data_IF_649229336638
#
_entry.id   IF_649229336638
#
_cell.length_a   1.000
_cell.length_b   1.000
_cell.length_c   1.000
_cell.angle_alpha   90.00
_cell.angle_beta   90.00
_cell.angle_gamma   90.00
#
_symmetry.space_group_name_H-M   'P 1'
#
loop_
_entity.id
_entity.type
_entity.pdbx_description
1 polymer ?
#
# COMPACT_ATOMS: atom_id res chain seq x y z
N UNK A 1 -13.82 -27.35 13.53
CA UNK A 1 -13.05 -26.03 13.27
C UNK A 1 -13.87 -24.87 13.48
N UNK A 2 -13.14 -23.70 14.43
CA UNK A 2 -14.46 -23.56 15.19
C UNK A 2 -14.73 -21.66 14.15
N UNK A 3 -15.65 -21.92 13.72
CA UNK A 3 -16.08 -20.61 12.67
C UNK A 3 -15.74 -19.15 13.57
N UNK A 4 -14.99 -18.44 12.14
CA UNK A 4 -14.74 -17.11 13.08
C UNK A 4 -16.26 -16.04 13.36
N UNK A 5 -15.64 -15.44 14.28
CA UNK A 5 -16.90 -13.91 14.59
C UNK A 5 -16.79 -13.52 13.58
N UNK A 6 -16.27 -12.84 12.39
CA UNK A 6 -16.33 -12.51 11.18
C UNK A 6 -17.03 -13.60 10.33
N UNK A 7 -16.77 -15.12 10.10
CA UNK A 7 -17.73 -15.84 9.42
C UNK A 7 -18.79 -15.88 9.64
N UNK A 8 -18.91 -15.89 11.25
CA UNK A 8 -20.90 -16.33 11.75
C UNK A 8 -21.13 -14.62 11.13
N UNK A 9 -20.73 -13.56 11.22
CA UNK A 9 -21.42 -12.76 11.25
C UNK A 9 -21.72 -11.95 9.49
N UNK A 10 -20.84 -12.52 8.55
CA UNK A 10 -21.19 -12.57 7.20
C UNK A 10 -22.38 -13.48 6.63
N UNK A 11 -22.40 -14.46 7.28
CA UNK A 11 -22.69 -15.47 6.99
C UNK A 11 -24.70 -15.14 7.54
N UNK A 12 -24.43 -14.22 8.85
CA UNK A 12 -25.61 -14.06 9.56
C UNK A 12 -26.39 -12.52 8.42
N UNK A 13 -25.72 -11.58 7.69
CA UNK A 13 -25.49 -10.58 6.80
C UNK A 13 -26.17 -11.74 5.10
N UNK A 14 -25.98 -12.60 5.13
CA UNK A 14 -26.43 -13.68 3.76
C UNK A 14 -27.83 -13.90 4.27
N UNK A 15 -28.17 -14.56 5.51
CA UNK A 15 -29.10 -15.17 5.62
C UNK A 15 -30.25 -14.01 5.64
N UNK A 16 -29.74 -12.84 6.29
CA UNK A 16 -31.05 -11.53 6.43
C UNK A 16 -31.12 -11.06 5.38
N UNK A 17 -30.44 -10.99 3.81
CA UNK A 17 -30.93 -11.05 2.77
C UNK A 17 -31.63 -12.10 1.72
N UNK A 18 -31.63 -13.09 2.67
CA UNK A 18 -32.99 -14.31 2.49
C UNK A 18 -34.06 -14.04 2.88
N UNK A 19 -34.10 -13.55 4.09
CA UNK A 19 -35.27 -13.37 4.98
C UNK A 19 -35.77 -12.43 4.31
N UNK A 20 -35.70 -11.16 3.79
CA UNK A 20 -36.13 -9.98 2.90
C UNK A 20 -36.44 -10.36 1.48
N UNK A 21 -35.95 -11.06 0.76
CA UNK A 21 -36.34 -11.51 -0.36
C UNK A 21 -37.21 -12.45 -0.40
N UNK A 22 -37.07 -13.23 0.57
CA UNK A 22 -38.20 -14.11 0.86
C UNK A 22 -39.75 -13.56 1.38
N UNK A 23 -39.63 -12.43 1.45
CA UNK A 23 -40.83 -11.28 2.08
C UNK A 23 -41.01 -11.99 3.47
N UNK A 24 -39.99 -12.69 4.34
CA UNK A 24 -40.71 -13.04 6.26
C UNK A 24 -40.84 -11.56 7.23
N UNK A 25 -40.62 -10.50 6.11
CA UNK A 25 -40.66 -9.43 7.31
C UNK A 25 -42.21 -8.58 7.12
N UNK A 26 -42.73 -9.22 6.16
CA UNK A 26 -44.40 -8.81 5.95
C UNK A 26 -44.13 -7.09 5.48
N UNK A 27 -45.45 -6.53 6.34
CA UNK A 27 -44.61 -4.99 6.56
C UNK A 27 -43.68 -4.11 6.84
N UNK A 28 -42.54 -5.15 7.42
CA UNK A 28 -41.31 -4.61 8.78
C UNK A 28 -40.50 -4.70 7.48
N UNK A 29 -40.40 -4.96 6.01
CA UNK A 29 -39.53 -5.25 5.23
C UNK A 29 -38.47 -4.35 4.63
N UNK A 30 -39.01 -2.96 4.85
CA UNK A 30 -38.21 -1.63 4.55
C UNK A 30 -37.57 -1.54 5.76
N UNK A 31 -38.13 -1.74 6.66
CA UNK A 31 -37.17 -1.05 8.11
C UNK A 31 -35.64 -2.28 8.06
N UNK A 32 -35.77 -3.74 7.92
CA UNK A 32 -34.99 -4.76 7.88
C UNK A 32 -33.87 -4.29 6.17
N UNK A 33 -34.38 -3.81 5.05
CA UNK A 33 -33.44 -3.19 4.16
C UNK A 33 -33.17 -2.42 4.86
N UNK A 34 -33.27 -0.93 5.59
CA UNK A 34 -32.51 0.40 5.30
C UNK A 34 -31.48 0.04 6.27
N UNK A 35 -31.71 -1.36 7.70
CA UNK A 35 -30.73 -1.74 8.15
C UNK A 35 -29.80 -2.43 7.76
N UNK A 36 -30.09 -3.63 6.83
CA UNK A 36 -29.26 -3.85 5.96
C UNK A 36 -28.38 -3.11 5.34
N UNK A 37 -28.61 -2.01 4.57
CA UNK A 37 -27.68 -0.63 4.03
C UNK A 37 -26.95 -0.23 4.63
N UNK A 38 -27.64 -0.14 6.10
CA UNK A 38 -26.52 0.82 6.69
C UNK A 38 -25.32 -0.16 7.24
N UNK A 39 -25.61 -1.41 7.33
CA UNK A 39 -24.24 -2.30 7.75
C UNK A 39 -23.61 -2.18 6.70
N UNK A 40 -24.28 -2.40 5.49
CA UNK A 40 -23.21 -2.96 4.53
C UNK A 40 -22.50 -1.34 4.38
N UNK A 41 -22.86 -0.33 4.98
CA UNK A 41 -21.76 0.83 5.28
C UNK A 41 -20.40 0.65 5.67
N UNK A 42 -20.74 -0.41 6.27
CA UNK A 42 -19.43 -0.62 7.48
C UNK A 42 -18.92 -1.29 6.41
N UNK A 43 -18.78 -1.88 5.47
CA UNK A 43 -17.73 -2.35 4.15
C UNK A 43 -17.81 -1.60 2.97
N UNK A 44 -17.38 0.36 3.29
CA UNK A 44 -17.04 0.86 2.77
C UNK A 44 -16.29 0.98 1.69
N UNK A 45 -14.32 0.31 2.44
CA UNK A 45 -13.35 0.14 1.81
C UNK A 45 -13.72 -0.95 0.67
N UNK A 46 -13.93 -1.89 1.15
CA UNK A 46 -14.40 -3.34 0.24
C UNK A 46 -15.29 -2.79 -1.04
N UNK A 47 -15.95 -1.97 -0.76
CA UNK A 47 -17.40 -1.70 -1.87
C UNK A 47 -16.35 -0.95 -2.66
N UNK A 48 -15.10 -0.05 -2.29
CA UNK A 48 -14.75 1.00 -3.04
C UNK A 48 -13.68 0.14 -3.95
N UNK A 49 -13.28 -1.02 -3.70
CA UNK A 49 -12.11 -1.84 -3.89
C UNK A 49 -12.80 -2.72 -5.18
N UNK A 50 -14.27 -3.29 -5.32
CA UNK A 50 -14.83 -3.79 -6.25
C UNK A 50 -15.92 -2.85 -7.03
N UNK A 51 -15.29 -1.12 -6.66
CA UNK A 51 -16.60 -0.36 -7.57
C UNK A 51 -18.16 -0.72 -7.28
N UNK A 52 -18.04 -1.83 -5.98
CA UNK A 52 -19.53 -1.54 -5.58
C UNK A 52 -20.31 -1.07 -4.95
N UNK A 53 -20.05 0.51 -4.55
CA UNK A 53 -20.44 1.41 -3.51
C UNK A 53 -21.49 1.78 -3.66
N UNK A 54 -22.10 1.73 -5.00
CA UNK A 54 -23.82 1.85 -4.97
C UNK A 54 -24.56 1.24 -4.11
N UNK A 55 -24.22 -0.10 -4.16
CA UNK A 55 -25.16 -1.28 -3.46
C UNK A 55 -25.77 -0.62 -2.26
N UNK A 56 -25.03 0.28 -0.74
CA UNK A 56 -25.40 0.87 -0.20
C UNK A 56 -26.54 1.96 -0.06
N UNK A 57 -26.43 2.67 -1.32
CA UNK A 57 -27.44 3.47 -1.92
C UNK A 57 -28.94 2.99 -2.27
N UNK A 58 -28.83 1.70 -2.60
CA UNK A 58 -30.05 1.13 -3.23
C UNK A 58 -30.68 0.44 -2.41
N UNK A 59 -31.73 1.01 -1.94
CA UNK A 59 -32.46 0.91 -0.19
C UNK A 59 -33.90 0.34 -0.60
N UNK A 60 -34.10 -0.76 -2.16
CA UNK A 60 -34.84 -1.86 -2.45
C UNK A 60 -34.43 -3.24 -2.44
N UNK A 61 -35.78 -4.06 -2.96
CA UNK A 61 -35.32 -5.78 -2.74
C UNK A 61 -34.23 -5.84 -3.75
N UNK A 62 -34.26 -5.19 -4.89
CA UNK A 62 -32.85 -5.29 -6.02
C UNK A 62 -31.71 -5.10 -5.17
N UNK A 63 -31.44 -3.89 -4.58
CA UNK A 63 -30.29 -3.67 -3.58
C UNK A 63 -30.01 -4.30 -2.71
N UNK A 64 -31.11 -5.15 -2.18
CA UNK A 64 -30.58 -6.52 -1.53
C UNK A 64 -30.01 -7.64 -1.99
N UNK A 65 -30.74 -8.33 -3.09
CA UNK A 65 -30.13 -9.25 -4.13
C UNK A 65 -28.55 -8.57 -4.70
N UNK A 66 -28.38 -7.15 -4.78
CA UNK A 66 -26.76 -6.83 -4.90
C UNK A 66 -25.95 -7.21 -3.91
N UNK A 67 -26.47 -6.78 -2.62
CA UNK A 67 -25.99 -6.63 -1.85
C UNK A 67 -25.68 -8.17 -1.10
N UNK A 68 -26.50 -9.29 -1.41
CA UNK A 68 -26.30 -10.72 -1.69
C UNK A 68 -25.36 -11.09 -2.17
N UNK A 69 -25.39 -10.62 -3.14
CA UNK A 69 -24.22 -11.52 -4.36
C UNK A 69 -23.05 -11.09 -4.24
N UNK A 70 -22.74 -9.78 -3.81
CA UNK A 70 -21.71 -9.10 -3.27
C UNK A 70 -20.67 -9.84 -1.98
N UNK A 71 -21.71 -9.88 -1.18
CA UNK A 71 -21.52 -10.73 -0.07
C UNK A 71 -20.57 -12.49 -0.02
N UNK A 72 -21.39 -12.90 -0.97
CA UNK A 72 -21.71 -14.67 -1.32
C UNK A 72 -19.88 -14.56 -1.60
N UNK A 73 -20.08 -13.11 -2.97
CA UNK A 73 -19.01 -13.21 -4.11
C UNK A 73 -17.33 -12.82 -3.16
N UNK A 74 -17.77 -11.92 -2.19
CA UNK A 74 -16.43 -11.89 -1.45
C UNK A 74 -16.51 -12.22 -0.11
N UNK A 75 -17.25 -13.39 0.63
CA UNK A 75 -16.91 -14.00 1.78
C UNK A 75 -15.33 -14.61 1.81
N UNK A 76 -15.22 -15.05 1.05
CA UNK A 76 -13.97 -15.51 1.05
C UNK A 76 -12.41 -14.31 1.46
N UNK A 77 -13.01 -13.15 0.84
CA UNK A 77 -12.55 -11.85 0.93
C UNK A 77 -12.59 -11.74 2.32
N UNK A 78 -13.41 -11.42 2.92
CA UNK A 78 -14.32 -10.78 4.58
C UNK A 78 -13.86 -11.49 5.61
N UNK A 79 -14.14 -13.04 5.36
CA UNK A 79 -13.92 -13.61 6.26
C UNK A 79 -12.47 -14.45 6.40
N UNK A 80 -11.63 -14.61 5.43
CA UNK A 80 -10.23 -15.05 5.75
C UNK A 80 -9.44 -14.00 6.47
N UNK A 81 -9.67 -13.96 8.05
CA UNK A 81 -8.28 -13.55 8.74
C UNK A 81 -7.09 -15.04 9.20
N UNK A 82 -7.05 -16.04 8.10
CA UNK A 82 -6.90 -16.81 8.88
C UNK A 82 -6.19 -18.24 7.65
N UNK A 83 -6.41 -17.77 6.44
CA UNK A 83 -4.79 -17.76 5.33
C UNK A 83 -4.57 -16.53 5.08
N UNK A 84 -3.33 -16.21 5.90
CA UNK A 84 -2.69 -15.01 5.61
C UNK A 84 -2.53 -14.85 4.44
N UNK A 85 -2.94 -13.66 4.52
CA UNK A 85 -2.30 -12.64 3.09
C UNK A 85 -0.56 -13.37 3.22
N UNK A 86 -0.62 -14.02 2.40
CA UNK A 86 0.80 -14.09 2.00
C UNK A 86 0.46 -12.87 0.79
N UNK A 87 0.48 -11.45 2.14
CA UNK A 87 1.50 -10.25 1.26
C UNK A 87 2.39 -11.13 0.32
N UNK A 88 2.29 -11.10 -0.67
CA UNK A 88 3.65 -11.77 -1.61
C UNK A 88 4.99 -11.23 -0.90
N UNK A 89 5.81 -12.39 -0.18
CA UNK A 89 6.89 -11.85 0.23
C UNK A 89 7.68 -10.58 0.21
N UNK A 90 7.94 -10.28 -1.62
CA UNK A 90 7.80 -9.34 -2.56
C UNK A 90 7.30 -8.20 -2.45
N UNK A 91 6.14 -7.53 -1.42
CA UNK A 91 6.15 -6.83 -1.18
C UNK A 91 6.19 -5.79 0.28
N UNK A 92 6.53 -6.97 1.25
CA UNK A 92 6.51 -5.97 2.63
C UNK A 92 8.17 -6.06 2.56
N UNK A 93 8.92 -7.56 1.95
CA UNK A 93 10.48 -7.04 1.54
C UNK A 93 10.62 -6.15 0.75
N UNK A 94 9.79 -5.67 -0.01
CA UNK A 94 10.05 -4.52 -0.88
C UNK A 94 10.06 -3.36 0.10
N UNK A 95 8.90 -3.16 0.98
CA UNK A 95 8.21 -2.02 1.71
C UNK A 95 9.26 -2.18 2.61
N UNK A 96 9.90 -3.03 3.56
CA UNK A 96 11.10 -3.05 4.17
C UNK A 96 12.36 -2.92 3.73
N UNK A 97 12.62 -3.27 2.46
CA UNK A 97 13.80 -2.67 1.60
C UNK A 97 13.51 -1.54 1.36
N UNK A 98 12.53 -0.94 1.00
CA UNK A 98 12.33 0.29 0.59
C UNK A 98 12.89 1.15 1.53
N UNK A 99 11.76 1.34 2.98
CA UNK A 99 12.10 2.02 4.17
C UNK A 99 13.56 1.82 4.40
N UNK A 100 14.20 0.97 4.71
CA UNK A 100 15.63 0.13 5.23
C UNK A 100 16.48 1.14 4.01
N UNK A 101 16.55 1.32 3.10
CA UNK A 101 17.03 2.13 1.99
C UNK A 101 16.77 3.53 2.02
N UNK A 102 15.62 4.04 2.29
CA UNK A 102 15.06 5.37 2.69
C UNK A 102 15.58 6.06 3.99
N UNK A 103 16.30 4.72 4.99
CA UNK A 103 16.95 5.73 6.30
C UNK A 103 18.44 5.49 6.22
N UNK A 104 19.28 4.08 5.32
CA UNK A 104 20.24 4.29 4.77
C UNK A 104 20.75 5.79 3.98
N UNK A 105 19.57 5.83 3.10
CA UNK A 105 20.08 6.91 2.00
C UNK A 105 20.46 8.55 3.21
N UNK A 106 18.85 8.73 3.84
CA UNK A 106 18.53 9.76 4.60
C UNK A 106 19.72 10.10 5.47
N UNK A 107 20.40 8.61 6.27
CA UNK A 107 21.68 8.68 6.89
C UNK A 107 23.31 9.88 6.14
N UNK A 108 23.43 9.01 5.16
CA UNK A 108 24.30 9.45 4.47
C UNK A 108 24.52 10.63 3.52
N UNK A 109 22.96 11.08 3.13
CA UNK A 109 23.14 12.22 2.88
C UNK A 109 23.64 13.36 3.76
N UNK A 110 22.74 13.21 4.95
CA UNK A 110 23.09 13.65 6.05
C UNK A 110 24.02 13.96 6.48
N UNK A 111 25.10 12.97 6.85
CA UNK A 111 26.73 12.96 7.30
C UNK A 111 27.87 13.39 5.64
N UNK A 112 26.88 13.29 4.72
CA UNK A 112 27.54 14.15 3.27
C UNK A 112 27.56 15.51 3.75
N UNK A 113 25.97 15.97 4.03
CA UNK A 113 25.71 17.52 4.33
C UNK A 113 26.78 18.17 5.09
N UNK A 114 26.81 17.35 6.29
CA UNK A 114 27.57 17.81 7.57
C UNK A 114 29.02 17.65 7.39
N UNK A 115 29.83 17.50 6.59
CA UNK A 115 30.50 17.31 5.93
C UNK A 115 31.34 18.46 5.87
N UNK A 116 32.94 19.49 7.16
CA UNK A 116 32.86 20.31 7.06
C UNK A 116 33.82 20.83 5.83
N UNK A 117 34.21 20.03 5.17
CA UNK A 117 35.32 19.97 4.24
C UNK A 117 34.87 20.42 2.52
N UNK A 118 34.06 20.25 2.45
CA UNK A 118 33.27 21.16 1.29
C UNK A 118 32.37 22.37 1.10
N UNK A 119 32.50 23.25 0.43
CA UNK A 119 32.46 23.82 -0.04
C UNK A 119 30.99 23.92 -0.23
N UNK A 120 30.02 25.26 -0.21
CA UNK A 120 28.74 24.81 -0.14
C UNK A 120 28.22 24.40 -1.58
N UNK A 121 28.77 25.30 -2.90
CA UNK A 121 28.25 24.53 -4.21
C UNK A 121 28.52 22.94 -4.55
N UNK A 122 29.62 22.07 -4.04
CA UNK A 122 30.19 21.11 -4.29
C UNK A 122 28.68 20.35 -3.22
N UNK A 123 28.80 20.57 -2.11
CA UNK A 123 27.54 20.05 -1.18
C UNK A 123 25.93 19.97 -1.44
N UNK A 124 25.61 21.71 -2.45
CA UNK A 124 24.15 21.15 -3.13
C UNK A 124 24.02 20.34 -4.54
N UNK A 125 25.67 20.52 -4.68
CA UNK A 125 25.43 19.43 -6.55
C UNK A 125 25.38 18.59 -5.85
N UNK A 126 25.92 17.92 -5.22
CA UNK A 126 26.15 16.27 -3.94
C UNK A 126 24.40 15.80 -3.84
N UNK A 127 24.13 16.81 -3.13
CA UNK A 127 22.90 16.44 -2.38
C UNK A 127 21.73 16.46 -3.84
N UNK A 128 21.75 17.21 -4.54
CA UNK A 128 21.10 17.33 -5.89
C UNK A 128 21.03 15.97 -6.60
N UNK A 129 22.31 15.73 -7.31
CA UNK A 129 22.47 14.27 -7.82
C UNK A 129 22.26 13.26 -6.81
N UNK A 130 22.52 13.22 -5.59
CA UNK A 130 21.77 12.02 -4.82
C UNK A 130 20.27 11.80 -4.50
N UNK A 131 19.89 13.06 -4.80
CA UNK A 131 17.79 12.88 -4.82
C UNK A 131 17.51 12.65 -6.35
N UNK A 132 18.63 13.14 -6.91
CA UNK A 132 18.12 12.41 -8.99
C UNK A 132 18.39 10.86 -8.68
N UNK A 133 19.56 10.25 -8.20
CA UNK A 133 19.79 9.37 -8.17
C UNK A 133 18.88 8.34 -7.47
N UNK A 134 17.87 9.12 -6.38
CA UNK A 134 17.02 7.97 -5.76
C UNK A 134 15.80 8.39 -6.53
N UNK A 135 15.49 9.26 -7.22
CA UNK A 135 14.23 9.34 -8.06
C UNK A 135 14.45 8.20 -9.18
N UNK A 136 15.79 8.36 -9.78
CA UNK A 136 15.61 7.17 -10.77
C UNK A 136 15.70 5.62 -10.28
N UNK A 137 16.37 5.44 -8.83
CA UNK A 137 16.12 4.45 -8.40
C UNK A 137 15.31 4.32 -8.05
N UNK A 138 13.77 4.32 -7.56
CA UNK A 138 12.43 4.75 -7.42
C UNK A 138 11.73 3.98 -8.29
N UNK A 139 12.11 5.24 -9.67
CA UNK A 139 11.20 4.76 -11.13
C UNK A 139 11.87 3.97 -11.38
N UNK A 140 12.66 2.80 -10.92
CA UNK A 140 13.22 2.05 -11.72
C UNK A 140 14.17 2.20 -13.11
N UNK A 141 14.30 3.23 -13.58
CA UNK A 141 15.28 3.65 -14.29
C UNK A 141 16.82 3.95 -14.30
N UNK A 142 17.24 2.19 -14.99
CA UNK A 142 18.59 2.07 -14.75
C UNK A 142 19.71 2.90 -15.47
N UNK A 143 18.89 3.43 -16.76
CA UNK A 143 20.39 4.67 -17.21
C UNK A 143 20.60 6.00 -16.62
N UNK A 144 19.38 6.20 -16.27
CA UNK A 144 19.38 7.67 -15.35
C UNK A 144 19.74 7.70 -14.00
N UNK A 145 19.66 5.93 -13.60
CA UNK A 145 20.46 5.68 -12.31
C UNK A 145 21.62 6.18 -11.99
N UNK A 146 22.71 5.56 -13.43
CA UNK A 146 23.99 5.41 -13.79
C UNK A 146 24.35 6.52 -14.24
N UNK A 147 23.47 7.44 -14.79
CA UNK A 147 24.02 9.19 -15.08
C UNK A 147 24.73 9.85 -13.68
N UNK A 148 23.48 9.52 -12.71
CA UNK A 148 23.37 9.96 -11.27
C UNK A 148 24.53 9.90 -10.62
N UNK A 149 24.58 8.28 -10.80
CA UNK A 149 25.78 7.83 -9.62
C UNK A 149 26.99 8.56 -9.89
N UNK A 150 27.32 8.24 -11.48
CA UNK A 150 28.67 8.56 -12.28
C UNK A 150 28.93 9.99 -11.42
N UNK A 151 27.78 11.21 -11.90
CA UNK A 151 28.19 12.67 -11.02
C UNK A 151 28.14 13.04 -9.45
N UNK A 152 27.40 11.71 -8.47
CA UNK A 152 27.73 11.75 -7.59
C UNK A 152 29.34 11.29 -7.20
N UNK A 153 29.52 10.32 -7.53
CA UNK A 153 31.13 9.61 -7.61
C UNK A 153 31.86 10.71 -7.76
N UNK A 154 31.39 11.27 -9.09
CA UNK A 154 32.88 12.42 -9.51
C UNK A 154 32.82 13.45 -8.57
N UNK A 155 31.82 14.33 -7.96
CA UNK A 155 31.46 15.22 -7.31
C UNK A 155 32.28 15.05 -6.09
N UNK A 156 32.03 13.20 -5.22
CA UNK A 156 33.20 13.00 -4.19
C UNK A 156 34.24 12.74 -4.17
N UNK A 157 34.64 12.51 -5.77
CA UNK A 157 35.94 12.32 -5.71
C UNK A 157 36.93 13.32 -5.54
N UNK A 158 35.96 14.63 -5.28
CA UNK A 158 37.04 16.02 -4.42
C UNK A 158 37.26 15.47 -3.27
N UNK A 159 36.85 14.79 -2.50
CA UNK A 159 37.48 14.43 -1.40
C UNK A 159 37.39 12.64 -0.45
N UNK A 160 38.96 12.50 -0.46
CA UNK A 160 38.70 11.18 0.44
C UNK A 160 37.97 10.55 1.37
N UNK A 161 37.87 11.44 1.66
CA UNK A 161 36.41 11.08 2.97
C UNK A 161 34.95 10.61 2.20
N UNK A 162 34.50 11.45 1.23
CA UNK A 162 33.28 11.36 0.75
C UNK A 162 33.03 10.50 0.27
N UNK A 163 34.46 9.63 -0.15
CA UNK A 163 34.06 8.38 -1.89
C UNK A 163 33.51 7.37 -1.00
N UNK A 164 33.67 6.79 0.22
CA UNK A 164 33.59 5.26 0.97
C UNK A 164 31.52 6.35 1.34
N UNK A 165 31.03 7.56 1.34
CA UNK A 165 29.94 7.40 2.11
C UNK A 165 29.06 7.63 0.92
N UNK A 166 29.67 8.40 -0.26
CA UNK A 166 28.65 8.40 -1.40
C UNK A 166 28.72 6.53 -2.06
N UNK A 167 29.45 6.20 -2.18
CA UNK A 167 29.55 4.43 -2.43
C UNK A 167 28.67 4.20 -1.06
N UNK A 168 28.39 4.04 -0.41
CA UNK A 168 27.35 3.60 0.90
C UNK A 168 26.00 3.68 0.30
N UNK A 169 26.15 5.11 0.03
CA UNK A 169 24.81 5.44 -0.27
C UNK A 169 24.00 5.18 -1.40
N UNK A 170 24.57 5.07 -2.85
CA UNK A 170 24.46 4.49 -3.79
C UNK A 170 24.16 3.04 -4.00
N UNK A 171 25.03 2.46 -2.95
CA UNK A 171 25.29 0.69 -2.85
C UNK A 171 23.47 0.41 -2.28
N UNK A 172 22.88 1.55 -1.24
CA UNK A 172 21.30 1.29 -1.22
C UNK A 172 20.57 1.75 -1.98
N UNK A 173 20.76 2.74 -2.55
CA UNK A 173 20.34 2.73 -3.80
C UNK A 173 19.70 1.87 -4.99
N UNK A 174 21.28 0.82 -5.11
CA UNK A 174 21.14 -0.12 -5.94
C UNK A 174 20.40 -1.21 -5.98
N UNK A 175 20.44 -1.53 -4.48
CA UNK A 175 19.34 -2.40 -3.68
C UNK A 175 17.63 -2.84 -4.77
N UNK A 176 17.55 -1.30 -4.49
CA UNK A 176 15.91 -0.92 -5.08
C UNK A 176 15.85 -1.96 -6.79
N UNK A 177 17.07 -1.89 -7.49
CA UNK A 177 16.67 -2.66 -8.51
C UNK A 177 16.46 -4.29 -8.79
N UNK A 178 17.08 -4.98 -7.38
CA UNK A 178 17.23 -6.22 -7.40
C UNK A 178 15.98 -7.12 -6.35
N UNK A 179 14.93 -5.82 -5.80
CA UNK A 179 13.43 -6.36 -4.95
C UNK A 179 12.40 -6.35 -6.14
#
# INVERSE_FOLDING_TARGET
MSQSLAEVHVEDLIYECDCITAGNYGESTQEHIDDLMLQMEGFSFPLMCTRSSAIPRDKTLKGVKRAKGWLVANMATLTNSGNGTTVSSSSVSQASATADVSVEVSQAVTEIGNDPVLDNETKEALELALSRARMAAEAKNKTGFAEHVAKVIDLATKSADLVPKALLALGALAKLFGA
#
